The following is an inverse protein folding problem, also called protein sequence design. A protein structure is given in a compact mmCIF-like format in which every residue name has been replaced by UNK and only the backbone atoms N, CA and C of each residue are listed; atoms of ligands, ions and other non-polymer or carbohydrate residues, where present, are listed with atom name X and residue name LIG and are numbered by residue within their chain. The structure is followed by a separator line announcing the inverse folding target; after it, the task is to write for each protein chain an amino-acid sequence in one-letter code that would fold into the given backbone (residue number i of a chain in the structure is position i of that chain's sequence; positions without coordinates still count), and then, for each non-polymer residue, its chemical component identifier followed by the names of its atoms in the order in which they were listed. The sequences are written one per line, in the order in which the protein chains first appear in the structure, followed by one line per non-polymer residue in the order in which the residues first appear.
data_IF_143226268025
#
_entry.id   IF_143226268025
#
_cell.length_a   1.000
_cell.length_b   1.000
_cell.length_c   1.000
_cell.angle_alpha   90.00
_cell.angle_beta   90.00
_cell.angle_gamma   90.00
#
_symmetry.space_group_name_H-M   'P 1'
#
loop_
_entity.id
_entity.type
_entity.pdbx_description
1 polymer ?
#
# COMPACT_ATOMS: atom_id res chain seq x y z
N UNK A 1 12.97 32.31 -5.75
CA UNK A 1 11.96 31.20 -5.69
C UNK A 1 10.66 31.37 -5.78
N UNK A 2 10.36 30.30 -6.92
CA UNK A 2 8.78 31.17 -7.28
C UNK A 2 8.11 30.78 -6.06
N UNK A 3 7.04 31.29 -6.18
CA UNK A 3 5.62 31.03 -5.13
C UNK A 3 4.55 31.31 -6.02
N UNK A 4 3.25 30.00 -5.01
CA UNK A 4 2.36 29.89 -6.04
C UNK A 4 1.63 29.53 -4.59
N UNK A 5 -0.15 29.71 -4.96
CA UNK A 5 -1.19 29.74 -3.86
C UNK A 5 -2.25 28.81 -4.80
N UNK A 6 -2.46 27.85 -3.71
CA UNK A 6 -3.86 26.76 -4.13
C UNK A 6 -4.71 26.79 -2.94
N UNK A 7 -5.74 26.07 -3.38
CA UNK A 7 -6.88 26.38 -2.39
C UNK A 7 -6.39 24.83 -1.95
N UNK A 8 -6.19 23.77 -2.99
CA UNK A 8 -5.67 22.25 -1.69
C UNK A 8 -4.48 22.16 -3.10
N UNK A 9 -3.68 21.50 -1.61
CA UNK A 9 -2.07 20.62 -2.32
C UNK A 9 -2.57 19.50 -1.99
N UNK A 10 -2.05 18.19 -2.95
CA UNK A 10 -1.59 17.21 -2.56
C UNK A 10 -0.59 16.80 -2.97
N UNK A 11 -0.02 16.07 -1.92
CA UNK A 11 1.18 15.54 -1.23
C UNK A 11 1.45 13.71 -1.83
N UNK A 12 1.84 13.54 -2.90
CA UNK A 12 2.17 12.08 -3.60
C UNK A 12 1.42 11.62 -4.69
N UNK A 13 1.92 10.96 -6.23
CA UNK A 13 1.10 11.23 -6.99
C UNK A 13 0.73 9.76 -7.32
N UNK A 14 0.28 9.09 -6.09
CA UNK A 14 -0.27 7.39 -6.00
C UNK A 14 -1.35 7.33 -6.32
N UNK A 15 -2.24 6.18 -6.03
CA UNK A 15 -3.48 5.95 -6.32
C UNK A 15 -4.17 7.13 -5.23
N UNK A 16 -3.71 6.95 -3.91
CA UNK A 16 -4.77 7.81 -3.10
C UNK A 16 -5.05 9.75 -3.81
N UNK A 17 -3.66 9.94 -3.75
CA UNK A 17 -3.45 11.41 -3.87
C UNK A 17 -4.03 11.62 -5.59
N UNK A 18 -3.94 10.69 -5.92
CA UNK A 18 -4.74 11.28 -7.78
C UNK A 18 -6.19 10.48 -7.92
N UNK A 19 -6.25 9.68 -6.91
CA UNK A 19 -8.16 9.74 -6.33
C UNK A 19 -8.58 10.75 -5.54
N UNK A 20 -8.43 11.29 -5.06
CA UNK A 20 -8.65 12.80 -4.30
C UNK A 20 -8.63 13.83 -5.11
N UNK A 21 -7.36 13.65 -6.03
CA UNK A 21 -7.82 15.26 -6.79
C UNK A 21 -8.97 14.79 -8.22
N UNK A 22 -9.42 13.23 -8.36
CA UNK A 22 -10.09 13.10 -9.55
C UNK A 22 -11.67 13.38 -8.56
N UNK A 23 -11.93 13.27 -7.53
CA UNK A 23 -12.82 13.06 -6.58
C UNK A 23 -13.25 14.78 -6.20
N UNK A 24 -12.17 15.61 -6.14
CA UNK A 24 -11.71 17.09 -6.04
C UNK A 24 -12.61 17.45 -7.11
N UNK A 25 -11.87 17.33 -8.57
CA UNK A 25 -12.70 17.78 -9.53
C UNK A 25 -14.13 17.66 -10.48
N UNK A 26 -14.17 16.45 -9.72
CA UNK A 26 -15.45 15.87 -9.89
C UNK A 26 -16.69 16.96 -9.39
N UNK A 27 -16.45 17.82 -8.03
CA UNK A 27 -17.02 18.94 -7.68
C UNK A 27 -16.70 20.45 -8.26
N UNK A 28 -15.68 20.56 -9.34
CA UNK A 28 -15.18 21.56 -9.49
C UNK A 28 -14.53 22.24 -9.05
N UNK A 29 -13.56 21.75 -8.07
CA UNK A 29 -12.26 22.41 -7.70
C UNK A 29 -11.31 22.53 -8.35
N UNK A 30 -11.09 23.76 -8.99
CA UNK A 30 -9.75 24.23 -9.97
C UNK A 30 -8.65 24.46 -9.39
N UNK A 31 -8.79 25.27 -8.43
CA UNK A 31 -7.67 25.67 -8.00
C UNK A 31 -6.83 24.74 -6.57
N UNK A 32 -6.16 23.47 -7.70
CA UNK A 32 -5.83 22.46 -7.09
C UNK A 32 -4.32 22.11 -7.66
N UNK A 33 -3.21 22.02 -6.64
CA UNK A 33 -1.90 20.91 -7.42
C UNK A 33 -1.75 19.82 -6.77
N UNK A 34 -0.89 18.84 -7.57
CA UNK A 34 -0.54 17.64 -7.09
C UNK A 34 1.15 17.28 -6.91
N UNK A 35 2.21 17.56 -5.64
CA UNK A 35 3.39 17.65 -5.75
C UNK A 35 3.79 15.87 -5.61
N UNK A 36 4.95 15.79 -6.52
CA UNK A 36 5.57 14.19 -6.71
C UNK A 36 6.59 14.74 -6.91
N UNK A 37 7.17 13.64 -5.65
CA UNK A 37 9.03 13.99 -5.55
C UNK A 37 9.58 13.19 -6.40
N UNK A 38 8.94 11.93 -7.48
CA UNK A 38 10.08 11.52 -8.21
C UNK A 38 8.85 11.44 -9.56
N UNK A 39 8.53 10.20 -10.04
CA UNK A 39 7.53 10.19 -10.94
C UNK A 39 5.83 9.46 -10.93
N UNK A 40 4.99 9.74 -11.45
CA UNK A 40 3.44 9.48 -11.15
C UNK A 40 3.66 8.22 -11.03
N UNK A 41 3.25 6.89 -10.09
CA UNK A 41 3.10 5.76 -9.83
C UNK A 41 4.53 5.22 -9.30
N UNK A 42 5.61 6.28 -9.16
CA UNK A 42 7.03 5.66 -8.78
C UNK A 42 7.23 4.15 -8.11
N UNK A 43 6.28 4.62 -6.81
CA UNK A 43 6.08 2.98 -6.27
C UNK A 43 5.71 2.00 -6.62
N UNK A 44 5.36 1.65 -7.41
CA UNK A 44 4.27 0.50 -8.16
C UNK A 44 5.79 0.58 -9.49
N UNK A 45 6.22 1.35 -10.29
CA UNK A 45 6.85 1.62 -10.95
C UNK A 45 8.72 1.25 -10.51
N UNK A 46 8.66 0.85 -8.98
CA UNK A 46 9.71 0.04 -8.32
C UNK A 46 9.83 -1.21 -7.50
N UNK A 47 8.57 -1.61 -8.11
CA UNK A 47 8.24 -3.18 -7.77
C UNK A 47 9.22 -4.22 -8.16
N UNK A 48 9.66 -5.34 -7.75
CA UNK A 48 10.21 -6.49 -8.31
C UNK A 48 9.21 -6.59 -9.43
N UNK A 49 10.22 -6.63 -10.63
CA UNK A 49 9.56 -7.07 -12.18
C UNK A 49 8.26 -8.48 -12.04
N UNK A 50 8.35 -9.25 -11.31
CA UNK A 50 7.67 -10.69 -11.04
C UNK A 50 6.49 -10.02 -9.89
N UNK A 51 6.64 -9.23 -9.04
CA UNK A 51 5.33 -8.86 -7.99
C UNK A 51 3.98 -8.58 -9.11
N UNK A 52 2.97 -9.09 -8.61
CA UNK A 52 1.78 -8.60 -8.99
C UNK A 52 0.74 -7.97 -8.04
N UNK A 53 -0.05 -7.13 -8.13
CA UNK A 53 -1.47 -7.02 -6.98
C UNK A 53 -2.14 -8.37 -7.04
N UNK A 54 -2.26 -8.68 -5.47
CA UNK A 54 -2.79 -9.74 -4.77
C UNK A 54 -4.47 -9.23 -5.10
N UNK A 55 -5.09 -8.19 -5.19
CA UNK A 55 -5.82 -7.62 -5.77
C UNK A 55 -6.52 -8.11 -7.31
N UNK A 56 -7.85 -9.04 -7.41
CA UNK A 56 -7.66 -9.12 -8.86
C UNK A 56 -8.71 -7.69 -9.64
N UNK A 57 -8.47 -7.36 -11.13
CA UNK A 57 -8.97 -6.83 -11.47
C UNK A 57 -9.94 -7.30 -12.47
N UNK A 58 -11.16 -6.78 -12.38
CA UNK A 58 -12.40 -7.30 -13.28
C UNK A 58 -13.57 -6.42 -13.51
N UNK A 59 -13.62 -5.66 -14.59
CA UNK A 59 -14.64 -4.53 -15.39
C UNK A 59 -15.89 -5.19 -14.68
N UNK A 60 -16.38 -4.89 -13.66
CA UNK A 60 -17.56 -4.73 -13.25
C UNK A 60 -18.32 -3.50 -12.83
N UNK A 61 -17.33 -2.05 -13.22
CA UNK A 61 -18.07 -0.85 -13.29
C UNK A 61 -19.62 -0.67 -13.66
N UNK A 62 -20.10 -0.96 -14.57
CA UNK A 62 -21.82 -1.05 -15.30
C UNK A 62 -22.72 -0.83 -14.47
N UNK A 63 -21.98 -2.51 -13.39
CA UNK A 63 -23.05 -2.89 -12.23
C UNK A 63 -22.49 -2.23 -10.79
N UNK A 64 -22.34 -1.18 -10.59
CA UNK A 64 -21.86 -0.20 -9.25
C UNK A 64 -20.75 -0.86 -8.52
N UNK A 65 -20.16 -2.60 -8.94
CA UNK A 65 -18.69 -2.89 -8.66
C UNK A 65 -17.67 -2.32 -9.46
N UNK A 66 -17.04 -1.26 -8.80
CA UNK A 66 -16.25 -1.16 -9.39
C UNK A 66 -14.79 -1.40 -9.40
N UNK A 67 -13.95 -2.47 -10.38
CA UNK A 67 -12.90 -2.96 -10.22
C UNK A 67 -11.88 -2.18 -9.15
N UNK A 68 -11.54 -3.36 -8.64
CA UNK A 68 -11.05 -2.97 -6.97
C UNK A 68 -9.73 -2.39 -7.29
N UNK A 69 -8.76 -2.12 -8.47
CA UNK A 69 -8.23 -1.88 -8.31
C UNK A 69 -8.13 -0.16 -8.32
N UNK A 70 -8.75 0.35 -9.49
CA UNK A 70 -9.65 1.45 -10.06
C UNK A 70 -9.25 2.42 -8.92
N UNK A 71 -9.12 3.87 -9.29
CA UNK A 71 -8.47 4.85 -8.88
C UNK A 71 -9.82 5.85 -8.84
N UNK A 72 -10.89 5.55 -10.03
CA UNK A 72 -11.83 6.41 -10.01
C UNK A 72 -13.47 5.74 -10.52
N UNK A 73 -14.58 5.61 -10.63
CA UNK A 73 -15.75 5.06 -10.86
C UNK A 73 -15.73 4.35 -12.12
N UNK A 74 -14.90 5.39 -13.38
CA UNK A 74 -15.25 5.23 -14.79
C UNK A 74 -14.19 4.46 -15.15
N UNK A 75 -13.41 3.97 -14.50
CA UNK A 75 -12.15 3.39 -15.37
C UNK A 75 -12.04 2.29 -14.31
N UNK A 76 -10.98 1.04 -15.39
CA UNK A 76 -10.73 0.04 -14.77
C UNK A 76 -9.27 -0.46 -15.81
N UNK A 77 -8.52 -0.59 -14.52
CA UNK A 77 -6.73 -1.19 -14.94
C UNK A 77 -7.19 -2.67 -15.69
N UNK A 78 -7.72 -3.14 -15.23
CA UNK A 78 -8.09 -4.50 -15.66
C UNK A 78 -8.66 -4.54 -17.16
N UNK A 79 -9.78 -3.65 -17.79
CA UNK A 79 -10.27 -3.21 -19.24
C UNK A 79 -8.62 -2.82 -20.08
N UNK A 80 -7.79 -1.94 -19.29
CA UNK A 80 -6.99 -1.43 -20.24
C UNK A 80 -6.17 -2.18 -20.24
N UNK A 81 -5.54 -3.10 -19.51
CA UNK A 81 -4.65 -4.19 -19.88
C UNK A 81 -4.78 -5.52 -20.31
N UNK A 82 -6.14 -5.88 -20.34
CA UNK A 82 -6.24 -7.36 -20.09
C UNK A 82 -5.85 -8.21 -19.47
N UNK A 83 -5.71 -7.70 -18.10
CA UNK A 83 -5.13 -8.96 -17.11
C UNK A 83 -5.59 -8.80 -15.87
N UNK A 84 -6.01 -9.78 -14.70
CA UNK A 84 -6.41 -9.65 -13.58
C UNK A 84 -5.44 -9.32 -12.64
N UNK A 85 -4.28 -9.64 -12.74
CA UNK A 85 -3.16 -9.42 -11.91
C UNK A 85 -2.13 -8.25 -12.74
N UNK A 86 -2.18 -6.81 -11.88
CA UNK A 86 -1.53 -6.24 -12.91
C UNK A 86 -0.14 -6.46 -11.97
N UNK A 87 0.73 -6.26 -13.24
CA UNK A 87 2.35 -5.65 -12.35
C UNK A 87 2.62 -4.26 -12.28
N UNK A 88 3.25 -4.07 -10.93
CA UNK A 88 3.99 -2.45 -10.95
C UNK A 88 3.89 -1.43 -11.86
N UNK A 89 4.44 -2.08 -13.21
CA UNK A 89 4.87 -1.12 -14.04
C UNK A 89 3.40 -0.92 -15.24
N UNK A 90 2.50 -1.93 -14.92
CA UNK A 90 1.18 -1.95 -15.38
C UNK A 90 0.37 -0.86 -14.48
N UNK A 91 0.07 -0.92 -13.46
CA UNK A 91 -0.65 -0.17 -13.06
C UNK A 91 0.00 1.28 -12.75
N UNK A 92 1.33 1.97 -12.84
CA UNK A 92 2.13 3.15 -13.28
C UNK A 92 1.40 3.68 -14.35
N UNK A 93 1.59 2.68 -15.61
CA UNK A 93 1.12 3.16 -16.90
C UNK A 93 -0.30 3.84 -16.84
N UNK A 94 -1.14 2.90 -15.46
CA UNK A 94 -2.91 3.24 -15.44
C UNK A 94 -2.70 4.37 -15.52
N UNK A 95 -2.09 4.82 -13.86
CA UNK A 95 -2.45 5.79 -13.50
C UNK A 95 -1.92 7.29 -14.11
N UNK A 96 -0.67 6.74 -15.11
CA UNK A 96 -0.78 8.01 -16.06
C UNK A 96 -1.53 8.37 -17.22
N UNK A 97 -2.10 7.30 -17.41
CA UNK A 97 -3.16 7.06 -18.35
C UNK A 97 -4.33 8.02 -18.20
N UNK A 98 -4.72 8.00 -16.41
CA UNK A 98 -5.43 8.46 -15.51
C UNK A 98 -5.28 10.41 -15.37
N UNK A 99 -4.32 10.86 -15.47
CA UNK A 99 -4.07 11.81 -15.70
C UNK A 99 -3.99 12.28 -16.66
N UNK A 100 -3.49 11.46 -17.98
CA UNK A 100 -3.54 12.29 -19.32
C UNK A 100 -4.84 12.18 -19.66
N UNK A 101 -5.64 11.66 -19.51
CA UNK A 101 -7.59 11.35 -19.15
C UNK A 101 -8.04 12.77 -18.93
N UNK A 102 -8.09 12.87 -17.49
CA UNK A 102 -8.50 14.01 -16.70
C UNK A 102 -7.61 14.98 -16.97
N UNK A 103 -6.68 15.13 -17.08
CA UNK A 103 -5.98 16.22 -17.20
C UNK A 103 -5.35 16.77 -15.78
N UNK A 104 -4.85 15.97 -15.41
CA UNK A 104 -4.56 16.34 -13.89
C UNK A 104 -3.18 17.02 -13.60
N UNK A 105 -2.97 18.54 -12.84
CA UNK A 105 -2.22 19.00 -12.40
C UNK A 105 -0.81 18.51 -11.62
N UNK A 106 -0.85 17.52 -12.01
CA UNK A 106 0.65 16.69 -11.47
C UNK A 106 2.08 17.73 -11.70
N UNK A 107 2.69 18.04 -11.11
CA UNK A 107 4.14 17.97 -10.78
C UNK A 107 4.83 16.93 -10.32
N UNK A 108 5.23 16.40 -11.27
CA UNK A 108 6.86 15.41 -10.93
C UNK A 108 7.91 16.04 -10.79
N UNK A 109 9.00 15.23 -10.34
CA UNK A 109 10.59 15.58 -9.63
C UNK A 109 10.05 17.08 -8.46
N UNK A 110 9.16 17.12 -7.79
CA UNK A 110 9.02 18.05 -7.08
C UNK A 110 8.80 17.60 -5.88
N UNK A 111 9.60 17.46 -4.87
CA UNK A 111 9.93 17.02 -3.48
C UNK A 111 9.42 18.26 -2.68
N UNK A 112 8.14 17.79 -1.45
CA UNK A 112 8.03 18.27 -0.66
C UNK A 112 8.86 18.43 0.68
N UNK A 113 10.10 19.38 1.38
CA UNK A 113 10.80 18.63 2.21
C UNK A 113 10.32 19.18 3.90
N UNK A 114 9.56 20.49 3.94
CA UNK A 114 9.03 20.69 5.12
C UNK A 114 7.79 20.96 4.95
N UNK A 115 7.11 20.99 6.19
CA UNK A 115 5.62 21.26 5.77
C UNK A 115 5.36 22.47 6.80
N UNK A 116 4.86 23.28 6.57
CA UNK A 116 4.56 24.59 7.79
C UNK A 116 2.81 25.19 8.15
N UNK A 117 2.55 25.04 9.00
CA UNK A 117 0.84 26.23 9.30
C UNK A 117 1.65 27.36 9.67
N UNK A 118 0.77 28.12 9.32
CA UNK A 118 1.20 29.58 9.37
C UNK A 118 -0.15 30.18 9.18
N UNK A 119 -0.46 31.81 9.44
CA UNK A 119 -1.82 32.39 9.35
C UNK A 119 -3.23 31.56 8.61
N UNK A 120 -3.23 30.59 9.07
CA UNK A 120 -4.46 29.91 8.53
C UNK A 120 -4.40 29.17 7.23
N UNK A 121 -3.04 28.78 6.64
CA UNK A 121 -2.75 28.29 5.55
C UNK A 121 -1.41 27.04 5.86
N UNK A 122 -1.24 26.40 5.39
CA UNK A 122 -0.08 25.65 5.32
C UNK A 122 1.04 26.24 3.67
N UNK A 123 2.52 26.10 4.46
CA UNK A 123 3.47 26.38 3.28
C UNK A 123 4.48 25.00 3.14
N UNK A 124 4.36 24.74 1.91
CA UNK A 124 5.05 23.26 1.82
C UNK A 124 6.23 24.03 0.91
N UNK A 125 7.22 24.00 1.74
CA UNK A 125 8.37 24.13 0.90
C UNK A 125 9.03 23.04 0.29
N UNK A 126 9.43 23.23 -0.94
CA UNK A 126 9.40 22.06 -2.11
C UNK A 126 11.15 22.76 -3.02
N UNK A 127 11.99 21.69 -3.35
CA UNK A 127 12.81 21.67 -4.23
C UNK A 127 12.71 23.14 -5.27
N UNK A 128 11.54 23.19 -5.66
CA UNK A 128 11.15 24.58 -7.06
C UNK A 128 10.33 25.44 -6.23
N UNK A 129 10.52 25.69 -4.95
CA UNK A 129 9.79 26.71 -4.20
C UNK A 129 9.00 26.45 -3.44
N UNK A 130 7.98 27.56 -3.04
CA UNK A 130 6.89 27.47 -2.02
C UNK A 130 6.04 27.23 -2.62
N UNK A 131 5.14 26.13 -1.98
CA UNK A 131 3.20 26.00 -2.58
C UNK A 131 2.68 26.28 -1.06
N UNK A 132 1.70 27.62 -1.22
CA UNK A 132 0.93 27.93 -0.34
C UNK A 132 -0.76 26.95 -0.73
N UNK A 133 -1.41 26.75 0.13
CA UNK A 133 -2.70 25.87 0.32
C UNK A 133 -3.53 26.19 1.75
N UNK A 134 -4.62 26.14 1.46
CA UNK A 134 -5.28 26.06 2.37
C UNK A 134 -5.91 24.75 3.10
N UNK A 135 -5.85 23.70 2.04
CA UNK A 135 -6.05 22.78 2.34
C UNK A 135 -4.87 21.17 1.87
N UNK A 136 -4.62 20.27 2.92
CA UNK A 136 -3.57 19.82 1.87
C UNK A 136 -3.79 18.42 2.33
N UNK A 137 -3.90 17.44 1.43
CA UNK A 137 -3.79 15.97 1.69
C UNK A 137 -2.68 15.64 1.14
N UNK A 138 -2.20 14.75 2.76
CA UNK A 138 -0.87 14.01 2.45
C UNK A 138 -1.02 12.92 2.19
N UNK A 139 -0.57 12.15 0.95
CA UNK A 139 -0.70 10.74 0.17
C UNK A 139 0.78 10.31 -0.04
N UNK A 140 1.53 10.45 0.48
CA UNK A 140 2.62 9.83 0.31
C UNK A 140 3.19 8.66 0.49
N UNK A 141 1.98 7.73 1.19
CA UNK A 141 2.18 5.93 0.97
C UNK A 141 3.35 5.54 2.11
N UNK A 142 3.35 4.52 1.66
CA UNK A 142 4.70 3.53 3.26
C UNK A 142 5.43 3.29 2.26
N UNK A 143 5.67 2.89 0.96
CA UNK A 143 6.56 2.29 -0.10
C UNK A 143 8.01 2.62 -0.25
N UNK A 144 8.04 4.28 0.26
CA UNK A 144 9.37 4.89 0.14
C UNK A 144 9.70 4.78 1.11
N UNK A 145 9.52 4.10 2.60
CA UNK A 145 9.73 3.77 3.66
C UNK A 145 9.88 2.65 4.01
N UNK A 146 10.87 1.87 3.74
CA UNK A 146 11.04 0.57 4.28
C UNK A 146 11.42 0.27 5.56
N UNK A 147 10.97 -0.75 6.60
CA UNK A 147 11.92 -0.49 7.97
C UNK A 147 13.10 -1.05 7.75
N UNK A 148 13.86 -0.31 7.99
CA UNK A 148 15.27 -0.89 7.43
C UNK A 148 15.87 -1.33 9.40
N UNK A 149 15.43 -0.91 10.59
CA UNK A 149 15.89 -1.11 11.32
C UNK A 149 14.67 -2.31 12.52
N UNK A 150 14.56 -2.97 11.93
CA UNK A 150 13.13 -3.56 12.86
C UNK A 150 13.66 -4.57 13.86
N UNK A 151 15.13 -4.82 13.79
CA UNK A 151 15.67 -5.80 14.97
C UNK A 151 17.60 -5.00 14.47
N UNK A 152 18.48 -5.52 15.64
CA UNK A 152 19.67 -5.51 15.29
C UNK A 152 20.24 -6.81 14.02
N UNK A 153 21.31 -5.96 13.53
CA UNK A 153 21.78 -6.36 11.97
C UNK A 153 20.69 -6.59 10.74
N UNK A 154 19.56 -5.84 10.58
CA UNK A 154 18.77 -5.66 9.74
C UNK A 154 19.44 -5.00 8.64
N UNK A 155 20.88 -4.16 8.62
CA UNK A 155 21.78 -3.76 7.58
C UNK A 155 22.39 -5.06 6.61
N UNK A 156 22.43 -6.57 7.48
CA UNK A 156 22.74 -7.49 6.91
C UNK A 156 22.00 -7.88 6.01
N UNK A 157 20.84 -8.19 5.90
CA UNK A 157 19.71 -8.33 5.31
C UNK A 157 19.55 -7.21 3.79
N UNK A 158 18.80 -8.04 2.52
CA UNK A 158 18.29 -7.96 0.80
C UNK A 158 16.68 -7.08 1.54
N UNK A 159 16.78 -5.98 1.49
CA UNK A 159 14.98 -5.21 1.61
C UNK A 159 14.53 -5.49 0.94
N UNK A 160 13.23 -6.40 1.00
CA UNK A 160 12.74 -7.21 -0.57
C UNK A 160 11.70 -6.02 -1.19
N UNK A 161 11.32 -4.55 -0.85
CA UNK A 161 11.03 -3.68 -1.40
C UNK A 161 12.29 -3.28 -2.20
N UNK A 162 13.26 -3.21 -1.73
CA UNK A 162 14.71 -2.78 -2.76
C UNK A 162 15.16 -3.68 -3.73
N UNK A 163 14.33 -4.79 -3.98
CA UNK A 163 14.62 -5.91 -5.14
C UNK A 163 14.38 -6.22 -6.12
N UNK A 164 15.38 -5.52 -7.28
CA UNK A 164 14.55 -4.98 -8.57
C UNK A 164 13.92 -6.20 -9.54
N UNK A 165 14.05 -7.39 -9.06
CA UNK A 165 13.48 -9.19 -9.88
C UNK A 165 14.58 -10.19 -9.35
N UNK A 166 13.84 -11.12 -8.84
CA UNK A 166 14.37 -12.05 -7.95
C UNK A 166 14.83 -13.33 -8.78
N UNK A 167 14.72 -12.99 -10.00
CA UNK A 167 15.44 -13.74 -10.86
C UNK A 167 17.18 -13.21 -10.93
N UNK A 168 17.31 -11.87 -10.47
CA UNK A 168 18.37 -11.36 -10.71
C UNK A 168 19.50 -11.56 -9.19
N UNK A 169 18.72 -12.01 -8.22
CA UNK A 169 19.49 -12.54 -6.83
C UNK A 169 20.43 -13.96 -6.88
N UNK A 170 21.84 -13.72 -7.00
CA UNK A 170 22.58 -14.84 -6.77
C UNK A 170 21.97 -15.53 -5.10
N UNK A 171 22.53 -17.08 -5.15
CA UNK A 171 22.48 -17.80 -4.18
C UNK A 171 21.49 -19.01 -5.11
N UNK A 172 21.54 -19.76 -4.28
CA UNK A 172 20.47 -21.32 -4.52
C UNK A 172 19.80 -21.27 -3.10
N UNK A 173 19.72 -20.99 -1.95
CA UNK A 173 19.27 -21.42 -0.49
C UNK A 173 19.29 -19.95 0.12
N UNK A 174 17.54 -19.63 0.64
CA UNK A 174 17.94 -18.31 1.02
C UNK A 174 16.65 -18.00 2.18
N UNK A 175 16.67 -17.28 3.28
CA UNK A 175 15.89 -17.27 3.96
C UNK A 175 15.02 -16.07 4.36
N UNK A 176 14.07 -15.91 4.21
CA UNK A 176 13.08 -14.61 4.05
C UNK A 176 12.71 -14.65 5.65
N UNK A 177 12.64 -12.95 6.02
CA UNK A 177 12.09 -12.87 7.45
C UNK A 177 10.54 -12.00 7.08
N UNK A 178 9.70 -12.79 7.74
CA UNK A 178 7.98 -11.59 7.34
C UNK A 178 7.12 -13.12 6.25
N UNK A 179 6.35 -13.62 6.88
CA UNK A 179 5.58 -14.41 6.34
C UNK A 179 4.45 -14.19 5.61
N UNK A 180 3.83 -13.23 5.47
CA UNK A 180 2.84 -12.41 4.85
C UNK A 180 2.95 -12.10 3.56
N UNK A 181 2.57 -11.28 2.73
CA UNK A 181 1.93 -11.58 1.09
C UNK A 181 3.57 -11.02 0.57
N UNK A 182 4.48 -10.07 1.03
CA UNK A 182 5.79 -9.75 0.38
C UNK A 182 6.38 -10.51 0.54
N UNK A 183 6.60 -11.24 1.62
CA UNK A 183 7.59 -12.70 1.88
C UNK A 183 7.37 -13.73 1.12
N UNK A 184 6.20 -14.45 1.08
CA UNK A 184 5.20 -14.90 0.66
C UNK A 184 5.67 -15.06 -0.82
N UNK A 185 5.44 -13.89 -1.44
CA UNK A 185 5.63 -13.53 -2.81
C UNK A 185 7.45 -14.17 -3.53
N UNK A 186 8.24 -13.26 -2.63
CA UNK A 186 9.68 -13.47 -2.79
C UNK A 186 9.65 -14.97 -2.59
N UNK A 187 9.13 -15.96 -1.91
CA UNK A 187 9.68 -17.07 -1.43
C UNK A 187 9.32 -17.80 -2.85
N UNK A 188 8.25 -17.89 -3.15
CA UNK A 188 7.83 -18.05 -4.33
C UNK A 188 8.26 -17.84 -5.46
N UNK A 189 8.48 -16.87 -5.81
CA UNK A 189 9.41 -16.19 -7.39
C UNK A 189 11.23 -17.23 -6.99
N UNK A 190 11.59 -17.50 -5.84
CA UNK A 190 12.95 -17.70 -5.93
C UNK A 190 13.13 -19.55 -5.86
N UNK A 191 11.40 -20.30 -5.45
CA UNK A 191 11.24 -21.50 -5.31
C UNK A 191 11.41 -21.28 -6.84
N UNK A 192 10.16 -20.78 -7.42
CA UNK A 192 10.29 -20.69 -8.95
C UNK A 192 11.98 -21.09 -10.13
N UNK A 193 12.63 -20.45 -9.18
CA UNK A 193 13.66 -20.70 -9.70
C UNK A 193 14.69 -22.19 -9.65
N UNK A 194 14.19 -22.81 -8.68
CA UNK A 194 14.73 -23.76 -8.48
C UNK A 194 15.50 -23.51 -7.04
N UNK A 195 15.41 -22.42 -6.21
CA UNK A 195 16.19 -22.12 -4.80
C UNK A 195 15.29 -22.93 -3.70
N UNK A 196 16.15 -23.21 -3.05
CA UNK A 196 15.33 -23.88 -1.32
C UNK A 196 15.13 -22.45 -0.67
N UNK A 197 13.90 -22.20 -0.01
CA UNK A 197 13.60 -21.09 0.87
C UNK A 197 13.05 -21.52 2.27
N UNK A 198 13.91 -20.92 3.15
CA UNK A 198 12.99 -21.03 4.68
C UNK A 198 12.31 -19.51 4.83
N UNK A 199 11.30 -20.16 5.51
CA UNK A 199 10.50 -18.26 5.30
C UNK A 199 9.92 -18.34 7.21
N UNK A 200 10.76 -17.19 7.86
CA UNK A 200 10.80 -17.27 9.23
C UNK A 200 9.31 -16.20 9.35
N UNK A 201 8.53 -16.20 10.00
CA UNK A 201 7.16 -15.49 10.66
C UNK A 201 6.85 -15.73 12.08
N UNK A 202 6.50 -14.77 12.45
CA UNK A 202 6.16 -14.23 13.97
C UNK A 202 4.91 -14.79 13.54
N UNK A 203 3.78 -15.32 12.55
CA UNK A 203 2.94 -15.80 13.03
C UNK A 203 2.11 -16.79 11.56
N UNK A 204 1.11 -17.27 11.07
CA UNK A 204 1.42 -18.53 10.29
C UNK A 204 -0.06 -17.88 9.83
N UNK A 205 0.40 -16.65 9.09
CA UNK A 205 -1.00 -15.77 8.00
C UNK A 205 -1.53 -17.74 6.68
N UNK A 206 -0.55 -18.19 6.47
CA UNK A 206 -0.98 -18.88 5.58
C UNK A 206 -1.98 -20.54 6.21
N UNK A 207 -2.34 -20.30 8.07
CA UNK A 207 -3.09 -21.34 8.31
C UNK A 207 -4.42 -20.22 8.62
N UNK A 208 -4.15 -18.90 8.69
CA UNK A 208 -5.94 -17.76 9.14
C UNK A 208 -6.21 -18.13 7.91
N UNK A 209 -7.18 -18.96 8.75
CA UNK A 209 -8.31 -18.25 7.56
C UNK A 209 -9.39 -17.06 8.24
N UNK A 210 -8.98 -15.80 7.21
CA UNK A 210 -9.59 -14.75 7.69
C UNK A 210 -10.05 -13.68 5.68
N UNK A 211 -11.23 -13.46 5.66
CA UNK A 211 -11.18 -12.59 4.29
C UNK A 211 -10.55 -11.44 4.06
N UNK A 212 -10.09 -11.06 5.37
CA UNK A 212 -9.05 -9.16 4.82
C UNK A 212 -7.58 -9.91 4.91
N UNK A 213 -7.35 -9.70 3.95
CA UNK A 213 -5.91 -9.62 3.32
C UNK A 213 -4.86 -9.05 4.41
N UNK A 214 -5.60 -8.22 4.80
CA UNK A 214 -4.47 -7.77 5.84
C UNK A 214 -4.45 -8.34 6.75
N UNK A 215 -4.91 -9.34 7.52
CA UNK A 215 -4.72 -10.43 8.37
C UNK A 215 -4.18 -11.55 8.10
N UNK A 216 -4.68 -12.17 6.46
CA UNK A 216 -4.51 -13.68 6.58
C UNK A 216 -3.59 -13.03 4.56
N UNK A 217 -3.44 -14.71 4.24
CA UNK A 217 -2.62 -14.59 2.89
C UNK A 217 -4.26 -14.50 2.31
N UNK A 218 -3.47 -13.69 1.01
CA UNK A 218 -4.90 -13.91 0.05
C UNK A 218 -4.84 -14.61 -0.86
N UNK A 219 -6.66 -15.21 -0.95
CA UNK A 219 -6.39 -16.20 -2.25
C UNK A 219 -5.24 -16.42 -3.15
N UNK A 220 -4.67 -15.19 -4.18
CA UNK A 220 -3.78 -15.40 -4.89
C UNK A 220 -2.65 -15.70 -4.63
N UNK A 221 -2.06 -15.14 -3.12
CA UNK A 221 -0.97 -16.15 -2.75
C UNK A 221 -1.00 -17.23 -2.27
N UNK A 222 -2.26 -18.03 -1.37
CA UNK A 222 -2.60 -19.10 -0.92
C UNK A 222 -2.74 -20.18 -2.27
N UNK A 223 -2.67 -19.64 -3.19
CA UNK A 223 -3.12 -20.58 -4.51
C UNK A 223 -1.60 -21.20 -4.82
N UNK A 224 -0.51 -19.85 -5.04
CA UNK A 224 0.85 -19.78 -5.47
C UNK A 224 1.76 -20.66 -4.69
N UNK A 225 1.30 -20.71 -3.41
CA UNK A 225 2.18 -21.66 -1.87
C UNK A 225 1.58 -22.52 -2.46
N UNK A 226 0.29 -23.21 -2.60
CA UNK A 226 -0.12 -24.50 -2.84
C UNK A 226 0.29 -25.19 -4.10
N UNK A 227 0.57 -24.96 -5.10
CA UNK A 227 1.03 -24.62 -6.76
C UNK A 227 2.59 -25.36 -6.23
N UNK A 228 3.95 -24.69 -5.73
CA UNK A 228 4.69 -24.52 -5.49
C UNK A 228 4.54 -25.85 -4.80
N UNK A 229 4.18 -25.57 -3.33
CA UNK A 229 3.97 -27.43 -2.97
C UNK A 229 3.47 -28.61 -3.32
N UNK A 230 2.68 -28.51 -4.41
CA UNK A 230 2.55 -29.66 -5.49
C UNK A 230 3.81 -29.79 -5.85
N UNK A 231 4.23 -29.10 -6.52
CA UNK A 231 5.28 -29.04 -7.63
C UNK A 231 6.26 -29.37 -7.27
N UNK A 232 6.97 -28.25 -5.84
CA UNK A 232 8.27 -28.63 -5.21
C UNK A 232 8.32 -28.79 -4.12
N UNK A 233 8.08 -30.09 -3.58
CA UNK A 233 7.49 -30.16 -2.12
C UNK A 233 8.41 -29.99 -1.37
N UNK A 234 9.23 -29.72 -1.46
CA UNK A 234 10.79 -29.23 -0.24
C UNK A 234 11.77 -27.84 -0.74
N UNK A 235 10.87 -27.14 -1.70
CA UNK A 235 11.60 -25.83 -2.09
C UNK A 235 11.04 -24.68 -1.22
N UNK A 236 10.06 -24.86 -0.41
CA UNK A 236 9.98 -23.55 0.55
C UNK A 236 9.32 -24.58 2.23
N UNK A 237 10.32 -24.35 2.84
CA UNK A 237 9.83 -24.78 4.75
C UNK A 237 9.35 -23.06 5.02
N UNK A 238 8.19 -23.30 5.55
CA UNK A 238 7.24 -22.72 6.06
C UNK A 238 7.97 -22.46 8.20
N UNK A 239 8.07 -21.89 8.35
CA UNK A 239 8.44 -21.47 10.24
C UNK A 239 7.75 -21.25 10.55
N UNK A 240 6.63 -21.19 11.39
CA UNK A 240 5.43 -20.24 11.93
C UNK A 240 6.24 -19.81 13.54
N UNK A 241 5.33 -19.18 13.83
CA UNK A 241 5.49 -18.57 15.38
C UNK A 241 6.99 -18.07 16.11
N UNK A 242 8.13 -17.81 15.20
CA UNK A 242 9.42 -17.61 15.00
C UNK A 242 9.41 -15.86 14.51
N UNK A 243 9.63 -15.01 15.58
CA UNK A 243 9.92 -13.79 15.67
C UNK A 243 11.16 -13.59 15.45
N UNK A 244 12.15 -13.42 14.47
CA UNK A 244 13.42 -13.08 14.11
C UNK A 244 13.66 -11.51 15.14
N UNK A 245 14.85 -11.54 15.75
CA UNK A 245 15.35 -10.61 16.90
C UNK A 245 16.89 -9.82 16.96
N UNK A 246 17.29 -10.55 15.50
CA UNK A 246 18.70 -10.59 15.23
C UNK A 246 18.99 -11.25 14.13
N UNK A 247 20.29 -10.73 13.33
CA UNK A 247 20.74 -11.25 11.86
C UNK A 247 22.40 -10.99 12.85
N UNK A 248 23.21 -11.88 12.61
CA UNK A 248 24.51 -11.94 12.24
C UNK A 248 25.31 -12.54 11.28
N UNK A 249 26.50 -11.59 10.75
CA UNK A 249 27.49 -12.90 10.05
C UNK A 249 27.72 -14.07 11.19
N UNK A 250 28.14 -15.06 10.63
CA UNK A 250 28.28 -16.19 10.74
C UNK A 250 29.42 -16.89 9.67
N UNK A 251 30.65 -16.64 10.26
CA UNK A 251 32.03 -17.42 8.75
C UNK A 251 31.44 -16.66 7.28
N UNK A 252 30.81 -17.51 6.79
CA UNK A 252 30.83 -16.97 4.89
C UNK A 252 29.11 -16.18 5.05
N UNK A 253 28.64 -17.11 5.93
CA UNK A 253 27.22 -16.42 5.64
C UNK A 253 26.62 -15.81 7.36
N UNK A 254 25.45 -16.23 7.28
CA UNK A 254 24.62 -15.11 8.04
C UNK A 254 23.89 -15.97 9.10
N UNK A 255 23.10 -15.66 10.29
CA UNK A 255 22.36 -16.39 11.02
C UNK A 255 21.22 -15.26 11.52
N UNK A 256 19.91 -16.17 10.96
CA UNK A 256 18.69 -15.10 12.00
C UNK A 256 18.57 -16.21 13.51
N UNK A 257 18.24 -15.07 14.49
CA UNK A 257 18.09 -15.09 15.38
C UNK A 257 16.86 -15.40 16.15
N UNK A 258 16.12 -16.21 16.64
CA UNK A 258 14.64 -16.04 16.86
C UNK A 258 13.96 -16.07 18.29
N UNK A 259 13.13 -15.02 18.57
CA UNK A 259 13.03 -14.85 20.49
C UNK A 259 13.13 -16.00 21.18
N UNK A 260 12.45 -17.22 21.01
CA UNK A 260 12.71 -18.17 21.55
C UNK A 260 14.05 -19.33 21.44
N UNK A 261 15.04 -18.54 21.37
CA UNK A 261 16.46 -18.79 21.20
C UNK A 261 16.76 -20.26 20.10
N UNK A 262 16.14 -20.32 19.23
CA UNK A 262 16.41 -21.11 18.02
C UNK A 262 17.38 -20.09 17.03
N UNK A 263 17.83 -20.71 16.07
CA UNK A 263 18.60 -20.14 15.12
C UNK A 263 18.42 -20.35 13.89
N UNK A 264 18.77 -19.64 12.42
CA UNK A 264 18.72 -20.54 10.99
C UNK A 264 19.47 -19.73 10.24
N UNK A 265 20.49 -20.73 9.58
CA UNK A 265 21.71 -20.31 9.21
C UNK A 265 21.27 -20.12 7.50
N UNK A 266 21.68 -18.67 7.10
CA UNK A 266 21.74 -18.58 5.66
C UNK A 266 23.16 -18.50 4.83
N UNK A 267 23.30 -18.94 3.80
CA UNK A 267 24.71 -18.73 3.12
C UNK A 267 24.20 -17.44 1.89
N UNK A 268 23.29 -17.06 2.24
CA UNK A 268 22.97 -15.60 1.33
C UNK A 268 22.34 -14.41 2.54
N UNK A 269 22.55 -12.99 2.45
CA UNK A 269 22.19 -12.05 3.07
C UNK A 269 20.55 -12.77 3.17
N UNK A 270 19.98 -12.86 4.07
CA UNK A 270 18.62 -12.86 4.64
C UNK A 270 17.59 -12.05 3.90
N UNK A 271 16.47 -12.39 3.58
CA UNK A 271 15.33 -11.22 2.69
C UNK A 271 14.58 -10.77 3.86
N UNK A 272 14.30 -9.52 3.80
CA UNK A 272 13.74 -8.47 5.16
C UNK A 272 12.28 -8.53 4.12
N UNK A 273 11.27 -8.73 4.80
CA UNK A 273 10.17 -8.81 4.20
C UNK A 273 8.88 -8.44 5.40
N UNK A 274 9.67 -7.44 6.51
CA UNK A 274 9.29 -6.96 7.48
C UNK A 274 8.18 -5.88 7.71
N UNK A 275 7.81 -5.07 6.60
CA UNK A 275 7.09 -3.94 6.45
C UNK A 275 7.64 -2.45 6.06
N UNK A 276 6.87 -1.67 6.36
CA UNK A 276 7.01 -0.32 5.78
C UNK A 276 6.98 0.26 7.33
N UNK A 277 6.86 2.16 7.16
CA UNK A 277 6.86 2.95 8.13
C UNK A 277 6.13 3.69 7.69
N UNK A 278 5.01 4.47 7.54
CA UNK A 278 4.27 5.29 7.16
C UNK A 278 5.05 6.73 6.60
N UNK A 279 4.57 7.66 5.94
CA UNK A 279 4.92 8.63 5.25
C UNK A 279 4.20 9.58 6.29
N UNK A 280 3.44 9.62 6.91
CA UNK A 280 3.20 10.48 7.73
C UNK A 280 4.01 10.34 9.09
N UNK A 281 4.25 9.37 9.48
CA UNK A 281 5.74 8.96 10.64
C UNK A 281 6.80 9.40 10.37
N UNK A 282 7.32 9.30 9.41
CA UNK A 282 8.34 9.88 8.57
C UNK A 282 8.39 11.39 8.42
N UNK A 283 7.21 11.96 7.97
CA UNK A 283 7.57 13.24 7.57
C UNK A 283 6.72 14.54 8.25
N UNK A 284 5.65 14.06 8.74
CA UNK A 284 4.66 15.16 9.59
C UNK A 284 4.13 14.42 10.77
N UNK A 285 5.19 13.91 11.48
CA UNK A 285 4.37 13.32 12.87
C UNK A 285 4.07 13.78 13.75
N UNK A 286 4.71 15.33 14.04
CA UNK A 286 4.05 16.24 14.85
C UNK A 286 2.63 16.97 14.55
N UNK A 287 2.37 16.26 13.00
CA UNK A 287 1.01 17.01 12.50
C UNK A 287 -0.26 16.13 13.04
N UNK A 288 -0.14 15.07 13.74
CA UNK A 288 -0.87 14.28 13.89
C UNK A 288 -0.56 13.84 15.72
N UNK A 289 -2.16 13.25 16.21
CA UNK A 289 -2.22 12.83 17.45
C UNK A 289 -1.99 11.60 17.11
N UNK A 290 -1.08 10.42 17.93
CA UNK A 290 -1.49 9.08 17.66
C UNK A 290 -1.58 8.43 18.97
N UNK A 291 -2.30 6.50 18.80
CA UNK A 291 -3.18 5.96 19.57
C UNK A 291 -2.43 4.84 19.31
N UNK A 292 -1.84 4.17 20.15
CA UNK A 292 -0.67 2.71 19.85
C UNK A 292 0.49 2.54 18.94
N UNK A 293 0.84 3.75 18.63
CA UNK A 293 1.70 3.45 17.29
C UNK A 293 1.08 4.03 15.60
N UNK A 294 -0.45 4.20 15.65
CA UNK A 294 -0.95 5.03 14.76
C UNK A 294 -1.45 6.17 14.76
N UNK A 295 -1.13 6.83 13.76
CA UNK A 295 -2.10 8.33 14.05
C UNK A 295 -3.68 8.47 14.02
N UNK A 296 -3.98 9.11 14.70
CA UNK A 296 -5.32 9.23 15.22
C UNK A 296 -5.82 10.06 13.87
N UNK A 297 -7.21 10.10 13.47
CA UNK A 297 -8.00 10.56 12.26
C UNK A 297 -9.70 11.35 12.36
N UNK A 298 -9.78 12.51 12.48
CA UNK A 298 -11.20 12.75 11.94
C UNK A 298 -12.35 11.66 11.35
N UNK A 299 -13.90 11.56 11.77
CA UNK A 299 -14.30 11.07 10.68
C UNK A 299 -14.59 10.99 9.08
N UNK A 300 -13.60 12.55 9.42
CA UNK A 300 -13.42 12.85 7.67
C UNK A 300 -12.26 12.67 7.09
N UNK A 301 -11.06 11.64 7.48
CA UNK A 301 -9.68 11.78 7.64
C UNK A 301 -8.99 12.91 7.84
N UNK A 302 -9.27 14.07 8.20
CA UNK A 302 -8.23 15.04 8.95
C UNK A 302 -7.51 14.62 9.82
N UNK A 303 -6.69 15.44 10.49
CA UNK A 303 -5.54 15.05 11.88
C UNK A 303 -7.03 15.72 12.71
N UNK A 304 -6.74 15.58 13.73
CA UNK A 304 -7.06 15.77 14.73
C UNK A 304 -6.98 17.11 15.75
N UNK A 305 -5.56 17.57 15.20
CA UNK A 305 -4.77 18.76 15.29
C UNK A 305 -5.04 20.05 14.07
N UNK A 306 -5.11 19.84 13.40
CA UNK A 306 -5.01 20.56 12.21
C UNK A 306 -6.30 19.58 11.24
N UNK A 307 -7.39 20.78 11.65
CA UNK A 307 -8.43 20.08 10.60
C UNK A 307 -8.42 20.46 9.35
N UNK A 308 -7.69 21.13 8.32
CA UNK A 308 -7.51 21.17 7.16
C UNK A 308 -6.45 20.27 6.39
N UNK A 309 -5.32 19.45 7.37
CA UNK A 309 -4.80 18.57 6.91
C UNK A 309 -5.84 17.10 7.03
N UNK A 310 -5.77 16.56 5.86
CA UNK A 310 -6.62 15.53 5.78
C UNK A 310 -4.90 14.38 4.80
N UNK A 311 -5.56 13.01 5.27
CA UNK A 311 -4.86 11.88 4.94
C UNK A 311 -5.40 10.69 3.78
N UNK A 312 -4.43 10.82 3.24
CA UNK A 312 -5.51 9.40 2.28
C UNK A 312 -4.28 8.43 1.74
N UNK A 313 -4.50 6.88 2.07
CA UNK A 313 -3.56 6.37 1.69
C UNK A 313 -3.71 4.81 2.55
N UNK A 314 -2.53 4.00 2.75
CA UNK A 314 -2.55 2.69 3.17
C UNK A 314 -2.74 2.74 4.40
N UNK A 315 -2.13 3.64 5.36
CA UNK A 315 -1.81 4.28 6.71
C UNK A 315 -3.15 4.41 7.95
N UNK A 316 -4.43 4.61 6.94
CA UNK A 316 -5.50 4.80 7.68
C UNK A 316 -5.95 3.68 8.00
N UNK A 317 -6.38 4.05 9.53
CA UNK A 317 -7.16 3.24 10.20
C UNK A 317 -8.33 3.92 10.76
N UNK A 318 -9.33 3.32 10.77
CA UNK A 318 -11.20 3.20 11.38
C UNK A 318 -11.53 2.43 12.36
N UNK A 319 -11.94 2.83 13.55
CA UNK A 319 -13.03 1.32 14.29
C UNK A 319 -11.44 0.26 14.52
N UNK A 320 -10.62 0.10 14.00
CA UNK A 320 -9.46 -1.36 14.20
C UNK A 320 -9.29 -1.74 12.63
N UNK A 321 -10.15 -1.21 11.62
CA UNK A 321 -10.28 -1.59 10.57
C UNK A 321 -8.58 -0.59 9.62
N UNK A 322 -8.14 -1.77 9.24
CA UNK A 322 -6.92 -1.16 8.34
C UNK A 322 -7.23 -1.17 6.64
N UNK A 323 -7.21 0.16 6.18
CA UNK A 323 -6.95 0.56 4.90
C UNK A 323 -6.32 0.62 3.93
N UNK A 324 -5.46 -0.52 3.90
CA UNK A 324 -4.54 -0.67 3.38
C UNK A 324 -5.09 -1.70 2.21
N UNK A 325 -5.40 -1.41 1.28
CA UNK A 325 -5.64 -1.88 -0.27
C UNK A 325 -6.53 -0.36 -1.13
N UNK A 326 -6.07 -0.76 -2.49
CA UNK A 326 -6.90 0.22 -3.29
C UNK A 326 -8.42 0.65 -3.07
N UNK A 327 -9.15 -0.41 -2.94
CA UNK A 327 -10.38 -0.81 -2.78
C UNK A 327 -10.87 -0.18 -1.43
N UNK A 328 -10.08 -0.15 -0.46
CA UNK A 328 -10.76 0.34 1.06
C UNK A 328 -10.37 2.00 0.76
N UNK A 329 -9.09 2.27 0.73
CA UNK A 329 -8.67 3.53 1.24
C UNK A 329 -9.61 4.37 0.05
N UNK A 330 -9.79 4.04 -1.35
CA UNK A 330 -10.58 5.15 -1.82
C UNK A 330 -11.88 5.06 -1.56
N UNK A 331 -12.71 4.02 -1.15
CA UNK A 331 -13.88 4.57 -0.67
C UNK A 331 -13.60 5.95 0.45
N UNK A 332 -12.85 6.19 0.61
CA UNK A 332 -13.03 7.63 1.50
C UNK A 332 -12.18 9.37 0.38
N UNK A 333 -11.95 8.49 -0.52
CA UNK A 333 -11.96 10.17 -1.62
C UNK A 333 -12.95 10.71 -1.83
N UNK A 334 -14.08 10.30 -1.92
CA UNK A 334 -15.46 11.44 -1.93
C UNK A 334 -16.00 12.06 -0.60
N UNK A 335 -15.07 10.83 0.38
CA UNK A 335 -15.12 11.64 1.81
C UNK A 335 -14.50 13.41 2.47
N UNK A 336 -13.37 13.16 1.49
CA UNK A 336 -12.19 14.14 1.76
C UNK A 336 -12.63 15.17 1.11
N UNK A 337 -13.10 14.98 -0.20
CA UNK A 337 -13.67 16.16 -1.25
C UNK A 337 -14.82 16.60 -1.11
N UNK A 338 -15.92 15.98 -0.42
CA UNK A 338 -17.32 16.51 -0.05
C UNK A 338 -17.12 17.41 0.94
N UNK A 339 -16.30 17.15 2.35
CA UNK A 339 -16.05 17.94 3.20
C UNK A 339 -14.75 18.94 2.77
N UNK A 340 -13.65 19.41 1.84
CA UNK A 340 -13.11 19.98 1.24
C UNK A 340 -14.55 21.40 0.58
N UNK A 341 -14.95 20.64 -0.19
CA UNK A 341 -16.11 21.39 -1.57
C UNK A 341 -16.78 21.82 -0.40
N UNK A 342 -17.53 21.68 0.78
CA UNK A 342 -18.46 22.36 1.73
C UNK A 342 -17.79 23.30 2.30
N UNK A 343 -16.46 22.95 2.96
CA UNK A 343 -16.07 24.12 3.45
C UNK A 343 -15.35 25.80 2.43
N UNK A 344 -15.42 25.33 1.36
CA UNK A 344 -14.95 26.04 -0.29
C UNK A 344 -16.30 26.71 -1.01
N UNK A 345 -17.76 25.84 -0.55
CA UNK A 345 -19.03 26.56 -0.70
C UNK A 345 -19.30 25.74 -2.24
N UNK A 346 -18.70 24.52 -2.60
CA UNK A 346 -19.07 23.68 -3.95
C UNK A 346 -20.39 23.21 -3.96
N UNK A 347 -20.50 22.75 -5.25
CA UNK A 347 -21.84 22.06 -4.88
C UNK A 347 -21.25 20.52 -4.97
N UNK A 348 -21.30 19.55 -4.05
CA UNK A 348 -20.94 18.67 -4.00
C UNK A 348 -21.71 17.11 -4.24
N UNK A 349 -23.39 17.69 -4.60
CA UNK A 349 -24.15 16.48 -5.58
C UNK A 349 -23.72 15.48 -6.41
N UNK A 350 -22.34 16.17 -6.92
CA UNK A 350 -21.98 14.75 -8.44
C UNK A 350 -21.04 13.62 -7.43
N UNK A 351 -20.96 14.29 -6.52
CA UNK A 351 -20.74 12.77 -5.75
C UNK A 351 -21.68 11.67 -5.14
N UNK A 352 -22.99 12.07 -5.53
CA UNK A 352 -23.82 10.81 -5.39
C UNK A 352 -23.38 9.42 -5.96
N UNK A 353 -22.61 9.79 -7.68
CA UNK A 353 -22.36 8.18 -8.32
C UNK A 353 -21.15 7.69 -7.82
N UNK A 354 -20.58 8.63 -7.04
CA UNK A 354 -19.43 8.09 -6.71
C UNK A 354 -19.41 7.43 -4.90
N UNK A 355 -20.71 7.79 -4.10
CA UNK A 355 -20.93 7.27 -3.57
C UNK A 355 -21.58 5.50 -3.64
N UNK A 356 -22.66 5.73 -4.72
CA UNK A 356 -23.25 4.45 -5.35
C UNK A 356 -22.22 3.74 -5.84
N UNK A 357 -20.95 3.66 -6.35
CA UNK A 357 -19.78 3.23 -6.92
C UNK A 357 -18.81 2.47 -5.89
N UNK A 358 -19.05 3.05 -4.49
CA UNK A 358 -18.16 2.62 -3.55
C UNK A 358 -17.02 3.63 -3.14
N UNK A 359 -17.19 5.16 -3.76
CA UNK A 359 -15.59 5.73 -3.44
C UNK A 359 -16.28 7.54 -2.64
N UNK A 360 -17.39 7.22 -1.73
CA UNK A 360 -17.95 7.63 -0.92
C UNK A 360 -18.39 6.76 0.36
N UNK A 361 -17.73 6.40 1.09
CA UNK A 361 -18.13 5.32 2.30
C UNK A 361 -18.26 6.49 3.61
N UNK A 362 -18.94 6.80 4.44
CA UNK A 362 -18.47 7.49 5.73
C UNK A 362 -19.61 6.48 6.78
N UNK A 363 -19.97 5.80 6.30
CA UNK A 363 -20.46 4.79 6.85
C UNK A 363 -19.75 3.68 7.50
N UNK A 364 -18.60 3.34 8.34
CA UNK A 364 -17.71 2.93 8.52
C UNK A 364 -18.10 0.94 9.63
N UNK A 365 -19.36 1.14 9.67
CA UNK A 365 -19.79 -0.23 10.19
C UNK A 365 -20.26 -1.62 9.53
N UNK A 366 -20.51 -1.24 8.06
CA UNK A 366 -20.09 -2.05 6.91
C UNK A 366 -19.09 -2.31 6.66
N UNK A 367 -17.57 -1.87 7.65
CA UNK A 367 -16.03 -2.61 7.14
C UNK A 367 -15.75 -3.31 8.42
N UNK A 368 -16.60 -3.22 8.99
CA UNK A 368 -15.98 -4.08 10.35
C UNK A 368 -16.63 -5.37 10.40
N UNK A 369 -17.72 -5.82 9.67
CA UNK A 369 -17.95 -7.55 9.90
C UNK A 369 -17.82 -7.91 8.19
N UNK A 370 -16.83 -8.74 8.21
CA UNK A 370 -16.28 -9.26 6.58
C UNK A 370 -16.31 -10.77 6.87
N UNK A 371 -17.12 -11.14 8.38
CA UNK A 371 -17.28 -12.44 7.74
C UNK A 371 -18.05 -13.49 6.74
N UNK A 372 -17.11 -14.83 6.37
CA UNK A 372 -17.47 -15.48 5.47
C UNK A 372 -19.32 -15.73 5.85
N UNK A 373 -19.88 -16.31 5.35
CA UNK A 373 -21.12 -16.52 6.00
C UNK A 373 -21.05 -18.20 5.29
N UNK A 374 -20.34 -19.09 4.55
CA UNK A 374 -20.01 -20.30 4.54
C UNK A 374 -18.78 -20.53 4.92
N UNK A 375 -19.07 -21.33 6.18
CA UNK A 375 -18.17 -21.90 6.91
C UNK A 375 -17.04 -23.19 5.80
N UNK A 376 -15.98 -23.23 5.56
CA UNK A 376 -15.12 -24.28 5.01
C UNK A 376 -15.64 -25.62 5.64
N UNK A 377 -15.86 -26.55 5.31
CA UNK A 377 -16.02 -28.01 5.83
C UNK A 377 -14.29 -28.38 5.89
N UNK A 378 -13.69 -29.04 6.83
CA UNK A 378 -12.58 -29.71 6.67
C UNK A 378 -12.64 -30.96 5.37
N UNK A 379 -12.64 -30.57 4.45
CA UNK A 379 -12.42 -31.94 3.41
C UNK A 379 -11.22 -30.99 2.82
N UNK A 380 -10.22 -30.59 3.14
CA UNK A 380 -9.17 -30.42 2.58
C UNK A 380 -8.42 -32.19 2.38
N UNK A 381 -8.79 -32.68 1.57
CA UNK A 381 -8.27 -33.73 0.93
C UNK A 381 -8.64 -34.75 -0.45
N UNK A 382 -9.80 -34.31 -0.95
CA UNK A 382 -10.15 -35.35 -1.65
C UNK A 382 -10.68 -34.21 -3.14
N UNK A 383 -10.50 -32.98 -3.52
CA UNK A 383 -10.93 -32.40 -4.45
C UNK A 383 -10.03 -32.17 -5.54
N UNK A 384 -8.50 -32.81 -5.61
CA UNK A 384 -7.45 -32.52 -6.57
C UNK A 384 -7.33 -33.94 -6.91
N UNK A 385 -7.61 -34.78 -7.68
CA UNK A 385 -6.89 -36.55 -7.62
C UNK A 385 -7.18 -36.22 -9.35
#
# INVERSE_FOLDING_TARGET
MKESSYDVAIVGAGPAGLGCALALREIGVESLTILEANRVGSSFDAWPEEMRLITPSFHSNPFYATDLNAINPRTSPGDLFGTEHLTGKQYAAYLKAVIDHYVLPVREACQVNELRSEDSEFVLETDEGVVRARFVIWATGEFPFPDLEPFPGADLCRVASLVRSWRKIEGHQFVVIGGYESGIDAAYHLACRGCSVKVISSSEPWNIDDPDPSVALSPFTKERLARIAQAMPESIELIGNKEAIEVAREGDGYRVFTADGDSCSSPTPPILATGFQSGIKRQIASFFDWERGNPIFSEVDSSTLYPDLFYSGPSLVHRDSKFCFIYKFRARFGVIAREIGARLGCDTSALSDWALRGFLIDDLDCCVDCKCEVEQASTANEAYQ
#
